data_IF_832433770305
#
_entry.id   IF_832433770305
#
_cell.length_a   1.000
_cell.length_b   1.000
_cell.length_c   1.000
_cell.angle_alpha   90.00
_cell.angle_beta   90.00
_cell.angle_gamma   90.00
#
_symmetry.space_group_name_H-M   'P 1'
#
loop_
_entity.id
_entity.type
_entity.pdbx_description
1 polymer ?
#
# COMPACT_ATOMS: atom_id res chain seq x y z
N UNK A 1 -44.17 -6.95 20.07
CA UNK A 1 -43.66 -6.35 18.42
C UNK A 1 -43.18 -5.04 19.22
N UNK A 2 -41.98 -4.97 19.23
CA UNK A 2 -41.32 -3.47 19.68
C UNK A 2 -41.04 -2.84 18.16
N UNK A 3 -41.38 -1.71 17.81
CA UNK A 3 -40.71 -1.11 16.55
C UNK A 3 -39.78 -0.30 16.78
N UNK A 4 -38.60 -1.11 16.51
CA UNK A 4 -37.22 -0.22 16.26
C UNK A 4 -37.67 1.03 15.34
N UNK A 5 -36.94 1.86 16.17
CA UNK A 5 -36.73 3.14 15.64
C UNK A 5 -35.46 3.39 14.88
N UNK A 6 -35.21 3.01 13.22
CA UNK A 6 -34.45 3.46 12.37
C UNK A 6 -34.65 4.90 12.23
N UNK A 7 -33.75 5.62 13.48
CA UNK A 7 -33.06 6.81 13.17
C UNK A 7 -32.80 6.96 11.52
N UNK A 8 -33.13 8.17 10.93
CA UNK A 8 -31.90 8.16 9.51
C UNK A 8 -30.29 8.52 9.68
N UNK A 9 -29.94 7.74 9.19
CA UNK A 9 -27.97 8.47 9.37
C UNK A 9 -28.31 9.18 8.19
N UNK A 10 -27.98 10.69 9.03
CA UNK A 10 -28.07 11.97 8.40
C UNK A 10 -26.91 11.89 7.82
N UNK A 11 -26.33 12.39 7.06
CA UNK A 11 -25.36 12.88 5.98
C UNK A 11 -24.35 14.06 6.86
N UNK A 12 -24.87 14.70 7.56
CA UNK A 12 -24.21 15.70 8.23
C UNK A 12 -23.14 15.44 9.24
N UNK A 13 -23.02 13.99 9.41
CA UNK A 13 -21.88 13.45 10.17
C UNK A 13 -21.24 13.08 9.17
N UNK A 14 -21.15 12.83 8.06
CA UNK A 14 -20.22 12.19 6.99
C UNK A 14 -18.99 13.46 6.83
N UNK A 15 -18.00 13.71 7.66
CA UNK A 15 -16.71 14.25 7.51
C UNK A 15 -16.56 14.12 6.23
N UNK A 16 -16.22 14.75 5.03
CA UNK A 16 -15.57 14.37 4.21
C UNK A 16 -14.07 15.33 4.60
N UNK A 17 -13.11 14.51 4.24
CA UNK A 17 -11.69 14.55 4.14
C UNK A 17 -11.33 16.06 3.91
N UNK A 18 -11.20 16.91 3.74
CA UNK A 18 -10.15 18.09 3.25
C UNK A 18 -9.32 17.76 1.83
N UNK A 19 -9.54 18.24 0.57
CA UNK A 19 -9.12 17.92 -0.73
C UNK A 19 -7.34 18.07 0.03
N UNK A 20 -6.96 17.87 1.29
CA UNK A 20 -5.60 18.08 0.92
C UNK A 20 -4.91 16.85 0.64
N UNK A 21 -3.75 17.04 0.35
CA UNK A 21 -2.80 16.21 -0.38
C UNK A 21 -1.85 15.32 1.16
N UNK A 22 -2.97 13.41 1.60
CA UNK A 22 -2.33 12.97 2.71
C UNK A 22 -1.03 12.52 1.89
N UNK A 23 -0.92 11.85 1.08
CA UNK A 23 0.05 11.02 0.66
C UNK A 23 1.00 11.95 -0.75
N UNK A 24 2.02 11.05 -0.73
CA UNK A 24 2.83 11.62 -1.75
C UNK A 24 3.51 9.89 -2.38
N UNK A 25 3.89 9.84 -3.52
CA UNK A 25 4.41 8.81 -4.08
C UNK A 25 5.85 9.45 -4.54
N UNK A 26 6.81 8.55 -3.83
CA UNK A 26 8.18 8.77 -4.36
C UNK A 26 9.12 7.19 -5.22
N UNK A 27 9.83 7.24 -5.61
CA UNK A 27 10.73 6.49 -6.32
C UNK A 27 10.88 5.23 -5.33
N UNK A 28 10.43 3.65 -5.20
CA UNK A 28 10.74 2.83 -3.96
C UNK A 28 11.89 2.56 -3.73
N UNK A 29 12.80 2.82 -2.40
CA UNK A 29 14.07 2.60 -2.03
C UNK A 29 14.02 0.95 -1.68
N UNK A 30 15.35 0.08 -1.34
CA UNK A 30 15.93 -0.82 -0.76
C UNK A 30 15.27 -0.59 0.58
N UNK A 31 15.81 0.22 1.63
CA UNK A 31 15.24 0.82 2.74
C UNK A 31 13.99 1.01 3.15
N UNK A 32 13.21 0.91 2.27
CA UNK A 32 11.25 0.80 2.43
C UNK A 32 11.25 -0.19 3.15
N UNK A 33 11.77 -1.41 2.93
CA UNK A 33 11.49 -2.93 3.46
C UNK A 33 11.69 -3.06 5.11
N UNK A 34 12.24 -2.05 5.67
CA UNK A 34 12.15 -1.61 6.79
C UNK A 34 11.34 -1.33 7.75
N UNK A 35 9.92 -0.22 7.11
CA UNK A 35 8.82 -0.10 7.42
C UNK A 35 8.05 -0.95 7.08
N UNK A 36 7.81 -1.66 5.97
CA UNK A 36 7.18 -2.54 5.32
C UNK A 36 7.36 -3.72 5.96
N UNK A 37 8.09 -4.10 6.48
CA UNK A 37 8.54 -5.64 6.70
C UNK A 37 7.68 -6.14 7.49
N UNK A 38 7.31 -5.45 8.61
CA UNK A 38 5.97 -5.72 9.58
C UNK A 38 4.45 -6.45 9.20
N UNK A 39 4.45 -5.51 7.95
CA UNK A 39 3.24 -6.24 6.98
C UNK A 39 3.65 -7.06 5.97
N UNK A 40 4.40 -7.18 5.41
CA UNK A 40 4.98 -8.11 4.42
C UNK A 40 5.53 -9.24 5.21
N UNK A 41 5.91 -9.60 6.17
CA UNK A 41 5.60 -10.91 6.97
C UNK A 41 4.71 -11.78 8.07
N UNK A 42 3.92 -10.77 7.37
CA UNK A 42 2.77 -11.08 8.19
C UNK A 42 1.32 -11.61 6.99
N UNK A 43 1.09 -12.76 7.02
CA UNK A 43 0.30 -14.41 6.82
C UNK A 43 -0.97 -12.95 6.20
N UNK A 44 -1.86 -12.33 6.82
CA UNK A 44 -3.21 -11.69 6.39
C UNK A 44 -2.57 -11.02 5.16
N UNK A 45 -1.89 -9.94 5.35
CA UNK A 45 -1.45 -8.53 4.39
C UNK A 45 -1.04 -9.63 3.04
N UNK A 46 -0.14 -10.95 2.63
CA UNK A 46 0.05 -11.72 2.23
C UNK A 46 -0.24 -12.26 1.56
N UNK A 47 -2.02 -12.65 1.82
CA UNK A 47 -2.68 -14.06 1.55
C UNK A 47 -3.39 -13.43 0.05
N UNK A 48 -3.14 -12.73 -0.53
CA UNK A 48 -3.33 -12.20 -1.60
C UNK A 48 -2.04 -11.95 -2.27
N UNK A 49 -1.31 -11.81 -2.31
CA UNK A 49 -0.09 -11.38 -3.08
C UNK A 49 0.77 -12.92 -3.53
N UNK A 50 1.28 -12.32 -4.43
CA UNK A 50 1.76 -13.50 -5.39
C UNK A 50 2.83 -14.85 -4.74
N UNK A 51 3.42 -14.68 -3.44
CA UNK A 51 4.15 -15.25 -2.87
C UNK A 51 3.42 -15.39 -1.49
N UNK A 52 4.29 -15.84 -0.77
CA UNK A 52 4.09 -16.17 0.96
C UNK A 52 4.52 -14.88 1.56
N UNK A 53 4.50 -14.96 2.89
CA UNK A 53 5.00 -13.49 3.76
C UNK A 53 6.83 -13.70 3.35
N UNK A 54 7.05 -12.82 4.15
CA UNK A 54 8.64 -12.58 4.22
C UNK A 54 9.34 -12.99 5.35
N UNK A 55 10.28 -14.13 6.17
CA UNK A 55 10.50 -14.48 6.71
C UNK A 55 11.99 -13.38 7.64
N UNK A 56 12.54 -13.04 6.57
CA UNK A 56 14.18 -12.23 7.18
C UNK A 56 13.83 -10.40 6.33
N UNK A 57 14.36 -9.40 7.17
CA UNK A 57 13.69 -8.13 6.33
C UNK A 57 14.85 -7.90 5.41
N UNK A 58 16.22 -8.47 5.27
CA UNK A 58 16.94 -8.81 4.33
C UNK A 58 16.82 -9.60 2.92
N UNK A 59 15.46 -10.67 3.44
CA UNK A 59 15.03 -11.35 1.71
C UNK A 59 14.28 -10.17 1.35
N UNK A 60 13.58 -9.19 2.17
CA UNK A 60 12.66 -8.25 1.52
C UNK A 60 13.59 -7.13 0.56
N UNK A 61 14.46 -6.34 1.64
CA UNK A 61 15.30 -5.66 0.92
C UNK A 61 16.03 -5.93 -0.34
N UNK A 62 16.36 -7.11 -0.52
CA UNK A 62 16.82 -7.93 -1.72
C UNK A 62 15.73 -7.51 -2.69
N UNK A 63 14.65 -7.95 -2.44
CA UNK A 63 13.72 -8.21 -3.36
C UNK A 63 13.03 -6.96 -3.49
N UNK A 64 13.24 -5.76 -2.71
CA UNK A 64 13.25 -4.26 -3.19
C UNK A 64 14.15 -3.58 -3.90
N UNK A 65 15.51 -4.59 -3.83
CA UNK A 65 16.69 -4.09 -4.85
C UNK A 65 16.03 -3.28 -6.18
N UNK A 66 16.69 -2.13 -7.24
CA UNK A 66 16.31 -2.25 -7.96
C UNK A 66 16.87 -2.95 -9.21
N UNK A 67 15.53 -3.85 -9.36
CA UNK A 67 16.06 -4.62 -10.93
C UNK A 67 15.24 -3.57 -11.61
N UNK A 68 16.68 -3.43 -13.31
CA UNK A 68 16.72 -3.00 -14.37
C UNK A 68 15.64 -3.74 -15.52
N UNK A 69 15.64 -4.65 -14.75
CA UNK A 69 15.08 -5.85 -15.90
C UNK A 69 13.28 -6.12 -15.61
N UNK A 70 12.93 -6.02 -14.35
CA UNK A 70 11.40 -6.30 -14.11
C UNK A 70 10.19 -5.66 -15.15
N UNK A 71 10.38 -4.27 -15.50
CA UNK A 71 9.29 -3.95 -16.47
C UNK A 71 8.36 -3.34 -15.59
N UNK A 72 8.53 -3.51 -14.08
CA UNK A 72 7.10 -2.76 -12.70
C UNK A 72 8.06 -1.28 -12.67
N UNK A 73 7.48 -0.35 -12.54
CA UNK A 73 7.66 0.76 -11.87
C UNK A 73 6.77 0.46 -10.74
N UNK A 74 8.09 1.48 -9.67
CA UNK A 74 7.50 0.89 -8.26
C UNK A 74 7.75 2.61 -7.28
N UNK A 75 6.79 2.50 -6.91
CA UNK A 75 6.44 3.76 -6.18
C UNK A 75 6.04 3.43 -4.36
N UNK A 76 7.17 4.28 -3.53
CA UNK A 76 6.98 4.23 -1.75
C UNK A 76 5.41 4.83 -1.88
N UNK A 77 4.87 4.85 -0.93
CA UNK A 77 3.55 5.59 -0.48
C UNK A 77 3.60 6.33 0.95
N UNK A 78 4.18 7.22 0.64
CA UNK A 78 4.59 8.54 2.00
C UNK A 78 4.05 9.06 2.66
N UNK A 79 3.18 9.43 4.18
CA UNK A 79 2.50 10.52 4.11
C UNK A 79 3.35 12.13 4.12
N UNK A 80 2.32 13.17 3.90
CA UNK A 80 3.07 14.02 3.47
C UNK A 80 3.97 14.68 4.56
N UNK A 81 5.14 15.39 4.10
CA UNK A 81 6.27 15.76 5.16
C UNK A 81 6.95 14.49 6.54
N UNK A 82 6.72 13.48 6.23
CA UNK A 82 7.08 12.46 6.25
C UNK A 82 7.86 11.31 5.10
N UNK A 83 9.14 10.83 5.17
CA UNK A 83 9.66 9.76 4.56
C UNK A 83 9.39 8.61 4.54
N UNK A 84 8.64 8.10 5.76
CA UNK A 84 8.16 6.54 5.76
C UNK A 84 7.44 5.83 4.79
N UNK A 85 7.72 4.79 4.26
CA UNK A 85 6.67 4.00 3.84
C UNK A 85 5.75 3.54 4.32
N UNK A 86 4.92 3.99 4.28
CA UNK A 86 3.03 3.63 4.54
C UNK A 86 2.55 2.23 3.79
N UNK A 87 3.18 2.46 2.42
CA UNK A 87 2.82 1.03 1.56
C UNK A 87 3.77 1.44 0.31
N UNK A 88 3.26 0.60 -0.99
CA UNK A 88 4.02 1.13 -2.17
C UNK A 88 2.72 0.70 -3.71
N UNK A 89 3.09 1.08 -4.41
CA UNK A 89 2.50 1.19 -5.48
C UNK A 89 3.27 0.83 -6.94
N UNK A 90 2.81 -0.22 -7.93
CA UNK A 90 3.77 -1.10 -8.83
C UNK A 90 2.94 -0.84 -9.92
N UNK A 91 3.02 -0.52 -10.94
CA UNK A 91 2.99 -0.70 -12.63
C UNK A 91 3.48 -1.36 -13.19
N UNK A 92 3.09 -2.21 -14.64
CA UNK A 92 3.72 -2.55 -15.64
C UNK A 92 3.20 -2.70 -16.87
N UNK A 93 3.31 -2.61 -17.87
CA UNK A 93 2.59 -2.14 -18.60
C UNK A 93 2.31 -4.16 -19.55
N UNK A 94 1.89 -4.47 -19.27
CA UNK A 94 0.96 -5.83 -20.32
C UNK A 94 1.03 -6.09 -21.98
N UNK A 95 0.34 -5.22 -22.41
CA UNK A 95 -0.32 -4.98 -23.65
C UNK A 95 -0.92 -3.73 -23.91
N UNK A 96 -1.02 -3.19 -25.44
CA UNK A 96 -1.03 -2.01 -25.92
C UNK A 96 -2.35 -2.06 -25.16
N UNK A 97 -2.25 -0.70 -24.93
CA UNK A 97 -3.60 0.23 -23.62
C UNK A 97 -4.12 -0.75 -22.41
N UNK A 98 -3.08 -1.46 -21.99
CA UNK A 98 -3.65 -2.55 -20.63
C UNK A 98 -2.44 -2.11 -19.58
N UNK A 99 -2.42 -1.79 -18.37
CA UNK A 99 -1.55 -1.61 -17.47
C UNK A 99 -1.85 -2.63 -15.75
N UNK A 100 -1.05 -3.68 -15.52
CA UNK A 100 -1.58 -3.82 -14.04
C UNK A 100 -1.01 -3.04 -13.28
N UNK A 101 -1.49 -2.96 -12.15
CA UNK A 101 -0.94 -2.30 -10.76
C UNK A 101 -1.24 -3.48 -9.51
N UNK A 102 0.11 -3.40 -9.00
CA UNK A 102 -0.05 -4.33 -7.60
C UNK A 102 0.11 -2.50 -6.34
N UNK A 103 -0.46 -3.04 -5.44
CA UNK A 103 0.01 -2.49 -4.23
C UNK A 103 -0.45 -2.74 -2.92
N UNK A 104 0.59 -2.37 -2.28
CA UNK A 104 0.52 -3.10 -0.49
C UNK A 104 0.58 -1.72 0.56
N UNK A 105 -0.54 -1.91 1.29
CA UNK A 105 -0.73 -0.29 2.53
C UNK A 105 -0.70 -1.27 3.89
N UNK A 106 0.74 -0.84 4.86
CA UNK A 106 0.70 -1.14 5.85
C UNK A 106 -0.41 -1.23 6.46
N UNK A 107 -0.66 -2.38 7.49
CA UNK A 107 -1.65 -2.65 8.60
C UNK A 107 -1.77 -1.72 9.15
N UNK A 108 -0.54 -1.03 10.06
CA UNK A 108 0.08 0.06 11.05
C UNK A 108 0.78 0.99 10.96
N UNK A 109 0.10 2.12 10.82
CA UNK A 109 0.71 3.53 10.65
C UNK A 109 0.41 4.69 11.45
#
# INVERSE_FOLDING_TARGET
MTTGSSAPFELEDMVFPSKQKRVELRPRRQSDADALFPTMSHSDSMRYWSRGPFIHVDELRNYFAPEDTSGWKTWAIVKVSEDQAIGFVATSTKRKGVSEIGYLVAREV
#
